data_IF_522795348506
#
_entry.id   IF_522795348506
#
_cell.length_a   1.000
_cell.length_b   1.000
_cell.length_c   1.000
_cell.angle_alpha   90.00
_cell.angle_beta   90.00
_cell.angle_gamma   90.00
#
_symmetry.space_group_name_H-M   'P 1'
#
loop_
_entity.id
_entity.type
_entity.pdbx_description
1 polymer ?
#
# COMPACT_ATOMS: atom_id res chain seq x y z
N UNK A 1 -6.67 26.45 -16.36
CA UNK A 1 -7.17 25.74 -15.43
C UNK A 1 -7.90 24.47 -15.80
N UNK A 2 -6.82 24.00 -17.19
CA UNK A 2 -7.23 22.49 -17.96
C UNK A 2 -6.26 21.80 -16.92
N UNK A 3 -5.48 21.70 -16.03
CA UNK A 3 -4.31 20.61 -15.87
C UNK A 3 -4.91 19.93 -14.85
N UNK A 4 -5.27 20.41 -13.33
CA UNK A 4 -6.17 20.16 -12.34
C UNK A 4 -7.09 19.28 -12.51
N UNK A 5 -8.05 19.75 -13.67
CA UNK A 5 -9.05 18.51 -14.01
C UNK A 5 -8.60 17.21 -13.95
N UNK A 6 -7.64 17.45 -15.26
CA UNK A 6 -6.94 16.07 -15.45
C UNK A 6 -6.14 14.96 -14.29
N UNK A 7 -5.58 15.68 -13.18
CA UNK A 7 -5.02 15.14 -12.33
C UNK A 7 -6.11 14.91 -11.26
N UNK A 8 -6.82 15.65 -10.63
CA UNK A 8 -7.47 14.72 -9.74
C UNK A 8 -8.95 13.74 -10.62
N UNK A 9 -8.81 13.23 -11.91
CA UNK A 9 -9.44 12.13 -12.52
C UNK A 9 -8.18 11.04 -12.24
N UNK A 10 -7.27 11.59 -12.57
CA UNK A 10 -6.65 10.33 -12.61
C UNK A 10 -6.18 10.15 -11.20
N UNK A 11 -6.32 10.70 -10.15
CA UNK A 11 -6.39 10.44 -8.36
C UNK A 11 -7.19 9.74 -8.32
N UNK A 12 -8.53 10.32 -9.03
CA UNK A 12 -10.19 9.22 -8.28
C UNK A 12 -9.99 8.25 -8.98
N UNK A 13 -9.34 7.42 -10.31
CA UNK A 13 -9.27 6.87 -11.04
C UNK A 13 -8.35 5.72 -10.24
N UNK A 14 -7.30 5.92 -9.76
CA UNK A 14 -6.12 5.02 -9.15
C UNK A 14 -7.22 4.39 -7.86
N UNK A 15 -7.61 5.39 -7.36
CA UNK A 15 -8.21 5.18 -5.92
C UNK A 15 -9.27 4.18 -6.11
N UNK A 16 -10.53 4.35 -7.36
CA UNK A 16 -10.80 3.60 -7.70
C UNK A 16 -10.89 2.32 -8.00
N UNK A 17 -9.76 2.40 -8.75
CA UNK A 17 -8.69 0.91 -9.04
C UNK A 17 -8.04 -0.09 -7.87
N UNK A 18 -7.65 1.15 -6.64
CA UNK A 18 -7.15 0.25 -5.29
C UNK A 18 -8.00 -0.43 -4.57
N UNK A 19 -9.32 0.16 -4.83
CA UNK A 19 -10.16 -0.53 -4.24
C UNK A 19 -10.67 -2.06 -4.13
N UNK A 20 -10.91 -2.64 -4.83
CA UNK A 20 -11.01 -4.15 -5.18
C UNK A 20 -9.39 -4.84 -4.66
N UNK A 21 -8.55 -4.05 -4.67
CA UNK A 21 -7.26 -4.55 -4.30
C UNK A 21 -6.93 -4.94 -2.64
N UNK A 22 -7.49 -3.80 -1.92
CA UNK A 22 -7.70 -3.28 -0.44
C UNK A 22 -8.69 -4.26 0.02
N UNK A 23 -9.94 -5.00 -0.66
CA UNK A 23 -10.57 -5.71 -0.07
C UNK A 23 -10.57 -7.01 -0.39
N UNK A 24 -9.49 -7.46 -1.32
CA UNK A 24 -9.35 -9.00 -1.49
C UNK A 24 -8.15 -8.94 -0.87
N UNK A 25 -7.99 -8.20 -0.21
CA UNK A 25 -6.10 -8.01 0.58
C UNK A 25 -6.88 -8.47 2.07
N UNK A 26 -7.75 -7.97 2.11
CA UNK A 26 -8.48 -7.85 3.63
C UNK A 26 -9.10 -9.08 3.84
N UNK A 27 -10.06 -9.67 2.25
CA UNK A 27 -10.58 -11.32 2.36
C UNK A 27 -9.65 -12.36 2.79
N UNK A 28 -8.37 -12.49 2.25
CA UNK A 28 -7.13 -13.37 2.89
C UNK A 28 -6.73 -13.07 3.87
N UNK A 29 -6.77 -11.94 4.30
CA UNK A 29 -5.90 -12.05 5.67
C UNK A 29 -7.01 -12.55 6.88
N UNK A 30 -8.61 -12.08 6.37
CA UNK A 30 -9.61 -12.70 7.12
C UNK A 30 -9.57 -14.53 6.93
N UNK A 31 -9.41 -14.96 5.83
CA UNK A 31 -9.12 -16.47 5.48
C UNK A 31 -7.77 -16.84 6.26
N UNK A 32 -6.91 -16.25 6.12
CA UNK A 32 -6.09 -16.28 7.30
C UNK A 32 -6.13 -16.86 8.20
N UNK A 33 -7.11 -16.85 8.91
CA UNK A 33 -7.38 -16.50 10.73
C UNK A 33 -6.93 -15.66 11.61
N UNK A 34 -6.70 -14.50 10.77
CA UNK A 34 -6.46 -13.31 11.57
C UNK A 34 -7.52 -12.84 12.69
N UNK A 35 -7.29 -12.24 13.69
CA UNK A 35 -7.87 -11.61 14.07
C UNK A 35 -8.80 -10.38 13.80
N UNK A 36 -9.77 -10.02 13.87
CA UNK A 36 -10.55 -8.74 12.98
C UNK A 36 -9.11 -7.43 13.30
N UNK A 37 -9.02 -7.02 14.56
CA UNK A 37 -8.25 -5.74 14.57
C UNK A 37 -6.83 -5.88 13.76
N UNK A 38 -6.81 -7.08 13.49
CA UNK A 38 -5.46 -7.45 13.04
C UNK A 38 -5.02 -6.96 11.70
N UNK A 39 -6.40 -7.62 10.90
CA UNK A 39 -7.13 -7.44 9.67
C UNK A 39 -6.99 -5.83 9.55
N UNK A 40 -7.87 -5.26 10.46
CA UNK A 40 -8.05 -3.86 9.97
C UNK A 40 -6.68 -2.86 10.34
N UNK A 41 -5.81 -3.06 10.86
CA UNK A 41 -4.43 -2.47 11.40
C UNK A 41 -3.63 -3.15 9.48
N UNK A 42 -4.03 -3.52 9.39
CA UNK A 42 -3.03 -4.21 7.81
C UNK A 42 -3.38 -3.39 6.82
N UNK A 43 -5.04 -3.59 6.82
CA UNK A 43 -5.65 -2.61 5.69
C UNK A 43 -5.50 -1.20 5.73
N UNK A 44 -5.54 -0.86 6.97
CA UNK A 44 -5.57 0.62 7.03
C UNK A 44 -3.77 1.05 6.83
N UNK A 45 -2.63 0.36 7.09
CA UNK A 45 -1.54 0.50 6.68
C UNK A 45 -1.53 0.68 5.15
N UNK A 46 -1.98 -0.30 4.75
CA UNK A 46 -1.88 -0.51 3.23
C UNK A 46 -2.58 0.53 2.25
N UNK A 47 -3.58 0.95 2.84
CA UNK A 47 -4.59 1.69 2.73
C UNK A 47 -3.92 3.19 2.62
N UNK A 48 -3.39 3.49 3.40
CA UNK A 48 -2.56 4.67 3.82
C UNK A 48 -1.30 4.97 3.18
N UNK A 49 -0.44 3.99 2.37
CA UNK A 49 0.71 3.97 1.22
C UNK A 49 -0.18 3.95 0.18
N UNK A 50 -1.01 3.92 0.01
CA UNK A 50 -1.83 4.41 -1.40
C UNK A 50 -2.12 5.60 -1.69
N UNK A 51 -1.97 6.60 -0.64
CA UNK A 51 -2.41 8.38 -0.37
C UNK A 51 -1.01 8.79 -0.84
N UNK A 52 0.27 7.97 -0.43
CA UNK A 52 1.79 8.22 -0.52
C UNK A 52 1.82 8.63 -2.37
N UNK A 53 1.50 7.18 -2.72
CA UNK A 53 1.47 6.35 -4.32
C UNK A 53 0.72 7.40 -5.13
N UNK A 54 -0.44 8.01 -4.56
CA UNK A 54 -1.39 9.13 -5.16
C UNK A 54 -0.84 10.65 -5.05
N UNK A 55 -0.41 10.64 -4.53
CA UNK A 55 -0.35 12.23 -3.82
C UNK A 55 1.48 12.56 -3.78
N UNK A 56 2.50 11.95 -3.75
CA UNK A 56 3.71 12.21 -3.05
C UNK A 56 4.70 11.37 -4.04
N UNK A 57 4.07 10.67 -5.42
CA UNK A 57 4.96 9.60 -6.29
C UNK A 57 4.95 10.24 -7.18
N UNK A 58 5.68 10.35 -8.27
CA UNK A 58 5.89 10.55 -9.44
C UNK A 58 6.52 9.52 -10.12
N UNK A 59 6.09 8.91 -11.74
CA UNK A 59 4.25 9.27 -12.00
C UNK A 59 3.44 9.14 -10.52
N UNK A 60 2.13 9.30 -10.77
CA UNK A 60 1.25 8.80 -9.98
C UNK A 60 1.12 7.11 -9.97
N UNK A 61 0.92 6.34 -8.81
CA UNK A 61 0.92 4.93 -9.01
C UNK A 61 -0.14 3.54 -8.51
N UNK A 62 -0.74 3.18 -8.83
CA UNK A 62 -1.37 2.02 -8.73
C UNK A 62 -1.09 1.75 -7.37
N UNK A 63 -1.96 0.71 -6.55
CA UNK A 63 -0.99 -0.14 -5.08
C UNK A 63 -0.76 -1.43 -6.28
N UNK A 64 -1.27 -2.00 -7.24
CA UNK A 64 -0.62 -3.05 -7.74
C UNK A 64 0.58 -2.74 -9.24
N UNK A 65 1.34 -1.24 -9.05
CA UNK A 65 2.63 -0.85 -9.65
C UNK A 65 3.43 -0.41 -8.64
N UNK A 66 3.47 -0.68 -7.36
CA UNK A 66 3.93 -0.43 -6.52
C UNK A 66 5.06 -1.82 -6.21
N UNK A 67 6.72 -1.05 -5.64
CA UNK A 67 7.69 -2.17 -5.65
C UNK A 67 8.57 -1.88 -4.83
N UNK A 68 9.63 -2.35 -4.33
CA UNK A 68 10.30 -2.38 -2.78
C UNK A 68 10.67 -1.10 -3.22
N UNK A 69 11.36 -0.53 -4.19
CA UNK A 69 11.57 0.92 -3.92
C UNK A 69 10.41 2.01 -3.54
N UNK A 70 9.21 1.79 -4.11
CA UNK A 70 8.25 2.68 -2.96
C UNK A 70 8.26 2.19 -1.67
N UNK A 71 7.90 1.29 -1.43
CA UNK A 71 8.06 0.78 0.01
C UNK A 71 8.98 1.42 0.98
N UNK A 72 10.62 1.07 0.48
CA UNK A 72 11.43 2.24 0.93
C UNK A 72 11.52 3.33 1.29
N UNK A 73 10.76 4.21 0.28
CA UNK A 73 10.94 5.96 -0.13
C UNK A 73 9.61 6.26 0.97
N UNK A 74 8.31 5.10 1.10
CA UNK A 74 7.59 5.28 2.33
C UNK A 74 8.58 5.38 3.51
N UNK A 75 8.22 4.07 3.88
CA UNK A 75 9.06 3.66 5.21
C UNK A 75 10.32 4.96 5.29
N UNK A 76 11.21 4.84 4.60
CA UNK A 76 12.69 5.05 5.37
C UNK A 76 12.43 6.74 5.20
N UNK A 77 11.52 7.40 4.43
CA UNK A 77 10.97 9.04 4.14
C UNK A 77 10.24 9.25 4.45
N UNK A 78 9.28 9.01 3.69
CA UNK A 78 8.04 9.65 3.43
C UNK A 78 7.09 9.68 5.16
N UNK A 79 7.16 8.00 5.46
CA UNK A 79 6.00 8.03 6.53
C UNK A 79 6.48 8.18 7.77
N UNK A 80 8.50 8.58 8.17
CA UNK A 80 9.08 9.16 9.18
C UNK A 80 8.57 10.52 9.71
N UNK A 81 8.19 11.27 8.50
CA UNK A 81 8.18 12.77 8.10
C UNK A 81 6.81 13.49 8.07
N UNK A 82 5.99 12.90 7.60
CA UNK A 82 4.72 13.37 7.14
C UNK A 82 3.84 12.54 8.15
N UNK A 83 3.56 11.68 8.17
CA UNK A 83 2.89 10.98 9.56
C UNK A 83 3.01 11.48 10.92
N UNK A 84 2.12 12.14 11.66
CA UNK A 84 2.00 12.71 12.49
C UNK A 84 2.09 11.91 13.89
N UNK A 85 1.63 10.31 13.31
CA UNK A 85 1.96 9.30 14.32
C UNK A 85 3.04 8.50 14.35
N UNK A 86 3.71 8.68 13.01
CA UNK A 86 4.94 7.91 13.17
C UNK A 86 5.93 7.70 14.34
N UNK A 87 6.70 6.25 14.61
CA UNK A 87 6.81 6.18 15.73
C UNK A 87 7.81 5.18 15.46
N UNK A 88 9.15 4.14 15.88
CA UNK A 88 9.38 3.33 15.71
C UNK A 88 8.94 1.98 15.64
N UNK A 89 7.27 1.95 16.73
CA UNK A 89 6.31 0.93 16.34
C UNK A 89 5.46 0.82 15.47
N UNK A 90 5.18 2.13 15.28
CA UNK A 90 4.32 2.15 13.74
C UNK A 90 4.89 1.64 12.46
N UNK A 91 6.28 2.08 12.63
CA UNK A 91 7.22 1.66 11.63
C UNK A 91 7.22 0.06 11.24
N UNK A 92 7.09 -0.72 12.64
CA UNK A 92 7.49 -2.27 12.35
C UNK A 92 6.04 -2.25 12.15
N UNK A 93 4.86 -2.43 12.68
CA UNK A 93 3.58 -2.26 12.13
C UNK A 93 3.10 -2.00 10.82
N UNK A 94 3.78 -1.04 10.15
CA UNK A 94 3.78 -1.05 8.63
C UNK A 94 4.66 -2.34 7.85
N UNK A 95 5.93 -2.57 8.28
CA UNK A 95 6.66 -3.56 7.78
C UNK A 95 6.53 -4.63 7.96
N UNK A 96 5.59 -5.10 8.59
CA UNK A 96 4.76 -6.43 9.23
C UNK A 96 3.35 -6.08 8.03
N UNK A 97 2.71 -5.28 7.50
CA UNK A 97 1.85 -5.22 6.86
C UNK A 97 2.48 -5.04 5.20
N UNK A 98 3.27 -4.63 5.01
CA UNK A 98 4.19 -4.98 3.84
C UNK A 98 4.25 -6.22 3.17
N UNK A 99 4.95 -7.06 4.19
CA UNK A 99 5.34 -8.39 3.98
C UNK A 99 4.37 -9.10 3.65
N UNK A 100 2.96 -8.52 4.69
CA UNK A 100 1.94 -9.81 4.09
C UNK A 100 0.79 -9.23 2.92
N UNK A 101 1.34 -7.95 2.63
CA UNK A 101 0.66 -7.52 1.45
C UNK A 101 1.32 -8.19 0.18
N UNK A 102 2.59 -7.95 0.23
CA UNK A 102 3.46 -8.60 -0.85
C UNK A 102 3.92 -10.12 -1.12
N UNK A 103 3.64 -10.94 0.26
CA UNK A 103 2.68 -12.18 -0.04
C UNK A 103 2.34 -12.40 -0.63
N UNK A 104 0.97 -11.99 -0.37
CA UNK A 104 -0.55 -11.93 -1.11
C UNK A 104 0.02 -11.74 -2.75
N UNK A 105 0.36 -10.87 -2.79
CA UNK A 105 0.44 -10.27 -4.24
C UNK A 105 1.13 -10.90 -5.13
N UNK A 106 1.92 -11.92 -4.53
CA UNK A 106 2.78 -12.75 -4.91
C UNK A 106 2.01 -14.45 -5.52
N UNK A 107 1.65 -14.75 -4.06
CA UNK A 107 1.08 -15.93 -3.94
C UNK A 107 -0.45 -16.21 -4.80
N UNK A 108 -0.90 -14.66 -5.07
CA UNK A 108 -2.12 -14.39 -6.16
C UNK A 108 -1.54 -14.03 -7.53
N UNK A 109 -0.17 -14.06 -7.65
CA UNK A 109 -0.01 -13.63 -9.33
C UNK A 109 -0.34 -12.07 -9.97
N UNK A 110 -0.32 -11.19 -8.70
CA UNK A 110 -0.40 -9.79 -8.95
C UNK A 110 0.57 -8.94 -9.04
N UNK A 111 1.25 -9.55 -8.74
CA UNK A 111 2.86 -9.16 -8.91
C UNK A 111 4.19 -10.33 -9.28
N UNK A 112 4.86 -10.23 -10.41
CA UNK A 112 6.28 -11.29 -10.25
C UNK A 112 6.43 -11.04 -9.12
N UNK A 113 6.93 -12.78 -8.81
CA UNK A 113 7.62 -13.37 -7.74
C UNK A 113 8.73 -12.62 -6.88
N UNK A 114 9.42 -12.21 -8.19
CA UNK A 114 10.91 -11.46 -7.59
C UNK A 114 10.47 -9.70 -7.03
N UNK A 115 9.42 -9.56 -7.19
CA UNK A 115 8.62 -8.21 -6.97
C UNK A 115 8.14 -8.12 -5.29
N UNK A 116 7.73 -9.67 -5.29
CA UNK A 116 7.12 -9.90 -4.07
C UNK A 116 8.13 -10.34 -2.91
N UNK A 117 8.98 -11.18 -3.42
CA UNK A 117 10.19 -11.50 -2.44
C UNK A 117 11.24 -10.21 -2.37
N UNK A 118 11.21 -8.96 -2.96
CA UNK A 118 12.16 -7.71 -2.78
C UNK A 118 11.64 -7.10 -1.59
N UNK A 119 11.15 -7.41 -1.26
CA UNK A 119 9.81 -7.00 0.37
C UNK A 119 9.56 -7.52 1.31
N UNK A 120 9.41 -9.20 1.21
CA UNK A 120 9.50 -9.66 1.99
C UNK A 120 10.08 -10.23 2.68
#
# INVERSE_FOLDING_TARGET
MSDTTSYDARVRAIRASNKPILDDFRTWLEQSGLAEKTVKSHVYNISFFTEFLVYYDDPLKKLDEANSSDVRMFLANWFPRKALWASPGAVKSNIASFKKFFQWMGETGRVPPKTAADVV
#
